data_IF_680471984827
#
_entry.id   IF_680471984827
#
_cell.length_a   1.000
_cell.length_b   1.000
_cell.length_c   1.000
_cell.angle_alpha   90.00
_cell.angle_beta   90.00
_cell.angle_gamma   90.00
#
_symmetry.space_group_name_H-M   'P 1'
#
loop_
_entity.id
_entity.type
_entity.pdbx_description
1 polymer ?
#
# COMPACT_ATOMS: atom_id res chain seq x y z
N UNK A 1 -17.33 4.16 3.87
CA UNK A 1 -15.42 4.38 3.67
C UNK A 1 -15.58 5.46 4.24
N UNK A 2 -15.07 6.19 5.31
CA UNK A 2 -14.73 7.16 5.88
C UNK A 2 -13.40 8.01 5.51
N UNK A 3 -13.65 9.44 5.13
CA UNK A 3 -12.70 10.36 5.06
C UNK A 3 -12.87 11.37 5.75
N UNK A 4 -11.71 12.49 6.05
CA UNK A 4 -11.50 13.59 6.94
C UNK A 4 -10.48 14.25 6.65
N UNK A 5 -10.45 15.39 6.50
CA UNK A 5 -9.00 16.31 6.27
C UNK A 5 -8.49 16.50 8.12
N UNK A 6 -6.95 16.24 7.78
CA UNK A 6 -6.42 16.15 8.54
C UNK A 6 -5.50 17.62 8.94
N UNK A 7 -5.16 18.00 7.84
CA UNK A 7 -4.67 19.20 7.53
C UNK A 7 -4.57 20.09 6.47
N UNK A 8 -4.72 21.06 6.24
CA UNK A 8 -5.30 22.36 4.97
C UNK A 8 -4.18 23.16 4.94
N UNK A 9 -3.33 23.57 4.40
CA UNK A 9 -2.99 24.77 4.32
C UNK A 9 -1.67 25.42 3.24
N UNK A 10 -1.26 26.50 3.23
CA UNK A 10 -0.51 26.76 1.82
C UNK A 10 1.05 27.17 1.82
N UNK A 11 2.03 26.68 1.47
CA UNK A 11 3.32 26.84 0.72
C UNK A 11 3.25 28.12 0.04
N UNK A 12 3.08 29.43 -0.03
CA UNK A 12 2.92 30.40 -1.28
C UNK A 12 1.81 29.99 -1.85
N UNK A 13 2.11 29.90 -2.96
CA UNK A 13 0.36 29.63 -4.32
C UNK A 13 0.00 28.32 -4.34
N UNK A 14 1.07 26.91 -3.56
CA UNK A 14 0.67 25.57 -3.72
C UNK A 14 -0.29 25.29 -2.23
N UNK A 15 -1.25 24.44 -2.70
CA UNK A 15 -1.60 24.07 -2.22
C UNK A 15 -1.51 22.66 -1.04
N UNK A 16 -1.48 22.57 -0.09
CA UNK A 16 -1.32 21.31 0.74
C UNK A 16 -2.62 20.67 1.25
N UNK A 17 -3.39 19.31 0.82
CA UNK A 17 -4.21 18.82 1.37
C UNK A 17 -3.92 17.52 2.01
N UNK A 18 -3.68 17.36 3.75
CA UNK A 18 -3.99 16.01 4.35
C UNK A 18 -5.03 15.53 4.69
N UNK A 19 -4.95 14.10 4.45
CA UNK A 19 -6.63 13.25 4.89
C UNK A 19 -5.69 12.11 5.25
N UNK A 20 -7.26 11.68 6.19
CA UNK A 20 -7.35 10.27 6.54
C UNK A 20 -8.48 10.06 5.80
N UNK A 21 -7.98 8.62 4.92
CA UNK A 21 -9.33 7.43 4.44
C UNK A 21 -9.33 6.30 4.61
N UNK A 22 -10.14 5.83 5.29
CA UNK A 22 -10.02 4.87 5.65
C UNK A 22 -10.40 3.12 4.39
N UNK A 23 -10.57 4.38 3.14
CA UNK A 23 -10.77 3.60 1.74
C UNK A 23 -9.41 2.91 0.98
N UNK A 24 -8.37 3.61 1.93
CA UNK A 24 -7.06 3.48 1.50
C UNK A 24 -6.77 2.04 0.80
N UNK A 25 -5.70 2.03 0.21
CA UNK A 25 -4.76 1.00 -0.05
C UNK A 25 -4.21 0.09 0.91
N UNK A 26 -4.03 -1.10 1.19
CA UNK A 26 -3.66 -1.90 2.65
C UNK A 26 -2.33 -1.18 2.97
N UNK A 27 -2.52 -0.68 4.22
CA UNK A 27 -1.51 -0.91 5.36
C UNK A 27 -1.85 1.15 4.75
N UNK A 28 -2.37 1.68 4.53
CA UNK A 28 -2.42 2.85 3.90
C UNK A 28 -3.34 3.71 4.55
N UNK A 29 -3.85 5.02 4.74
CA UNK A 29 -5.03 5.72 5.77
C UNK A 29 -4.72 7.00 5.68
N UNK A 30 -3.68 7.64 5.57
CA UNK A 30 -2.97 9.09 4.86
C UNK A 30 -2.97 9.22 4.02
N UNK A 31 -3.39 9.75 2.44
CA UNK A 31 -3.21 10.60 1.57
C UNK A 31 -2.66 12.38 1.90
N UNK A 32 -1.87 12.39 0.51
CA UNK A 32 -1.41 13.45 0.79
C UNK A 32 -1.37 14.28 -0.41
N UNK A 33 -2.41 15.39 -0.80
CA UNK A 33 -2.43 16.22 -2.16
C UNK A 33 -1.56 17.17 -2.07
N UNK A 34 -0.70 17.66 -3.08
CA UNK A 34 0.11 18.59 -2.90
C UNK A 34 -0.07 19.20 -4.48
N UNK A 35 -0.62 20.45 -4.44
CA UNK A 35 -0.35 21.20 -5.86
C UNK A 35 -1.07 22.67 -5.74
N UNK A 36 -1.21 22.80 -7.27
CA UNK A 36 -1.67 24.10 -7.48
C UNK A 36 -3.06 23.88 -8.60
N UNK A 37 -4.22 24.41 -7.90
CA UNK A 37 -5.46 23.58 -8.75
C UNK A 37 -5.97 23.36 -10.03
N UNK A 38 -5.18 24.58 -10.78
CA UNK A 38 -5.48 24.50 -11.81
C UNK A 38 -3.87 23.89 -13.03
N UNK A 39 -2.80 23.48 -12.29
CA UNK A 39 -1.97 23.44 -13.42
C UNK A 39 -0.96 21.89 -12.67
N UNK A 40 -0.51 21.60 -11.75
CA UNK A 40 0.12 20.43 -11.66
C UNK A 40 -0.81 19.73 -10.30
N UNK A 41 -0.72 18.53 -9.95
CA UNK A 41 -1.24 17.93 -8.45
C UNK A 41 -0.23 16.34 -8.19
N UNK A 42 0.43 16.14 -6.92
CA UNK A 42 1.11 15.37 -6.51
C UNK A 42 0.12 14.44 -5.27
N UNK A 43 -0.05 13.23 -5.57
CA UNK A 43 -0.96 12.60 -4.64
C UNK A 43 -0.16 11.55 -4.52
N UNK A 44 -0.22 11.33 -3.19
CA UNK A 44 0.91 9.68 -2.33
C UNK A 44 -0.17 9.67 -1.23
N UNK A 45 -0.26 8.33 -1.57
CA UNK A 45 -0.32 7.41 0.29
C UNK A 45 0.80 7.25 1.20
N UNK A 46 0.85 7.23 2.32
CA UNK A 46 1.75 7.24 3.25
C UNK A 46 1.12 5.89 4.06
N UNK A 47 2.47 4.56 3.52
CA UNK A 47 2.04 3.14 4.10
C UNK A 47 2.93 2.89 5.46
N UNK A 48 1.98 2.80 6.52
CA UNK A 48 2.66 1.70 7.47
C UNK A 48 3.51 2.60 8.54
N UNK A 49 4.78 2.13 8.54
CA UNK A 49 5.26 3.23 9.17
C UNK A 49 5.81 4.64 8.92
N UNK A 50 5.42 4.85 7.46
CA UNK A 50 5.45 6.02 6.58
C UNK A 50 4.61 6.96 7.36
N UNK A 51 3.40 6.70 7.78
CA UNK A 51 2.29 7.44 8.36
C UNK A 51 2.66 8.64 9.88
N UNK A 52 3.59 9.20 9.46
CA UNK A 52 4.06 10.05 10.47
C UNK A 52 4.57 11.07 10.25
N UNK A 53 3.81 12.07 10.76
CA UNK A 53 3.34 13.74 10.52
C UNK A 53 4.88 14.36 10.02
N UNK A 54 5.76 14.09 10.81
CA UNK A 54 6.99 14.93 10.57
C UNK A 54 7.54 13.93 8.90
N UNK A 55 7.16 13.01 8.95
CA UNK A 55 7.87 12.89 7.39
C UNK A 55 6.29 13.23 6.23
N UNK A 56 5.65 13.14 6.47
CA UNK A 56 4.16 13.53 5.57
C UNK A 56 4.51 15.21 5.52
N UNK A 57 4.53 16.21 6.20
CA UNK A 57 5.07 17.63 6.44
C UNK A 57 6.25 17.80 5.62
N UNK A 58 7.53 16.81 5.74
CA UNK A 58 9.27 16.92 4.92
C UNK A 58 8.48 16.48 3.60
N UNK A 59 7.51 15.79 3.72
CA UNK A 59 7.26 15.68 1.84
C UNK A 59 6.73 16.36 1.40
N UNK A 60 5.39 16.99 2.04
CA UNK A 60 4.73 17.87 1.46
C UNK A 60 5.48 19.13 0.88
N UNK A 61 5.92 19.45 1.95
CA UNK A 61 7.01 20.54 1.73
C UNK A 61 8.53 20.53 0.83
N UNK A 62 8.80 19.09 0.79
CA UNK A 62 10.38 19.21 -0.95
C UNK A 62 9.04 19.30 -2.02
N UNK A 63 7.89 18.61 -1.75
CA UNK A 63 7.31 18.56 -3.56
C UNK A 63 6.91 20.36 -3.79
N UNK A 64 6.94 21.01 -2.68
CA UNK A 64 6.17 22.46 -2.97
C UNK A 64 7.25 23.74 -3.15
N UNK A 65 8.51 23.10 -2.67
CA UNK A 65 9.87 23.53 -2.75
C UNK A 65 11.04 23.31 -3.58
N UNK A 66 11.12 22.27 -3.90
CA UNK A 66 12.03 21.31 -4.91
C UNK A 66 11.72 20.81 -6.53
N UNK A 67 11.73 21.84 -7.18
CA UNK A 67 10.93 21.71 -8.51
C UNK A 67 11.23 20.45 -9.50
N UNK A 68 12.68 19.83 -8.92
CA UNK A 68 13.33 18.77 -9.94
C UNK A 68 12.77 17.82 -8.90
N UNK A 69 12.29 17.48 -7.76
CA UNK A 69 11.84 16.52 -7.03
C UNK A 69 10.53 16.44 -6.94
N UNK A 70 9.66 18.00 -7.59
CA UNK A 70 8.17 17.79 -7.83
C UNK A 70 8.13 17.07 -9.50
N UNK A 71 9.29 17.10 -10.17
CA UNK A 71 9.24 16.98 -11.85
C UNK A 71 9.43 15.44 -11.62
N UNK A 72 10.16 15.08 -10.35
CA UNK A 72 10.16 13.55 -9.91
C UNK A 72 9.00 12.76 -9.98
N UNK A 73 8.20 13.32 -8.88
CA UNK A 73 7.26 12.80 -8.23
C UNK A 73 5.80 12.89 -9.50
N UNK A 74 5.81 14.48 -10.37
CA UNK A 74 5.28 13.72 -11.54
C UNK A 74 4.99 12.92 -12.93
N UNK A 75 6.33 12.99 -13.39
CA UNK A 75 6.96 11.41 -13.74
C UNK A 75 6.67 10.38 -13.08
N UNK A 76 6.54 9.92 -12.08
CA UNK A 76 6.99 8.84 -11.49
C UNK A 76 8.24 8.07 -11.30
N UNK A 77 9.02 9.19 -11.42
CA UNK A 77 10.01 8.32 -11.52
C UNK A 77 11.20 8.71 -9.49
N UNK A 78 10.01 9.45 -8.99
CA UNK A 78 10.56 9.42 -7.46
C UNK A 78 10.38 8.22 -6.70
N UNK A 79 11.32 7.75 -6.10
CA UNK A 79 11.36 6.25 -5.35
C UNK A 79 10.03 5.66 -4.81
N UNK A 80 9.26 6.90 -3.99
CA UNK A 80 8.34 6.39 -3.27
C UNK A 80 6.99 5.92 -4.42
N UNK A 81 7.16 6.62 -5.51
CA UNK A 81 5.99 6.85 -6.46
C UNK A 81 6.74 5.06 -7.15
N UNK A 82 7.92 4.76 -7.72
CA UNK A 82 8.00 3.36 -8.23
C UNK A 82 7.48 1.97 -7.22
N UNK A 83 7.94 2.50 -5.51
CA UNK A 83 7.59 1.73 -4.56
C UNK A 83 6.02 1.59 -4.48
N UNK A 84 5.34 2.56 -4.85
CA UNK A 84 3.99 2.42 -4.46
C UNK A 84 3.28 1.99 -5.86
N UNK A 85 3.69 1.93 -6.60
CA UNK A 85 3.17 0.97 -7.88
C UNK A 85 3.37 -0.17 -8.27
N UNK A 86 4.50 -1.01 -7.41
CA UNK A 86 4.63 -2.13 -7.45
C UNK A 86 3.46 -2.87 -6.35
N UNK A 87 3.97 -1.76 -5.15
CA UNK A 87 3.31 -2.48 -4.17
C UNK A 87 1.68 -2.28 -4.30
N UNK A 88 1.00 -1.37 -5.03
CA UNK A 88 -0.53 -1.20 -4.66
C UNK A 88 -0.86 -2.47 -5.78
N UNK A 89 -0.22 -3.12 -6.84
CA UNK A 89 -0.54 -4.17 -7.85
C UNK A 89 -0.49 -5.29 -6.93
N UNK A 90 0.53 -5.38 -5.90
CA UNK A 90 0.86 -7.02 -5.80
C UNK A 90 0.07 -6.94 -4.32
N UNK A 91 -0.13 -5.69 -3.55
CA UNK A 91 -1.07 -6.09 -2.12
C UNK A 91 -2.27 -6.28 -2.57
N UNK A 92 -2.75 -5.63 -3.92
CA UNK A 92 -4.50 -6.23 -4.23
C UNK A 92 -4.39 -7.01 -4.63
N UNK A 93 -3.63 -7.93 -5.47
CA UNK A 93 -3.60 -9.13 -5.35
C UNK A 93 -3.45 -10.78 -4.29
N UNK A 94 -3.06 -9.86 -3.34
CA UNK A 94 -2.92 -10.45 -2.34
C UNK A 94 -3.86 -10.46 -1.42
N UNK A 95 -4.88 -9.21 -1.54
CA UNK A 95 -6.03 -9.13 -0.85
C UNK A 95 -7.16 -9.99 -1.70
N UNK A 96 -7.15 -10.13 -2.61
CA UNK A 96 -7.97 -10.67 -3.54
C UNK A 96 -7.96 -12.34 -3.16
N UNK A 97 -6.41 -12.92 -2.77
CA UNK A 97 -6.88 -14.19 -3.00
C UNK A 97 -7.23 -14.38 -1.01
N UNK A 98 -7.47 -13.97 0.01
CA UNK A 98 -7.87 -13.58 0.87
C UNK A 98 -8.90 -13.83 1.23
N UNK A 99 -9.91 -12.52 0.20
CA UNK A 99 -11.20 -12.28 -0.30
C UNK A 99 -11.86 -13.77 -1.10
N UNK A 100 -11.33 -14.09 -1.92
CA UNK A 100 -11.90 -15.39 -2.82
C UNK A 100 -11.76 -16.57 -1.49
N UNK A 101 -10.84 -16.62 -1.06
CA UNK A 101 -10.64 -17.80 0.56
C UNK A 101 -12.28 -17.37 1.37
N UNK A 102 -13.03 -16.32 1.39
CA UNK A 102 -13.88 -16.26 1.82
C UNK A 102 -13.65 -15.75 3.02
N UNK A 103 -12.24 -15.73 4.07
CA UNK A 103 -11.81 -15.08 5.67
C UNK A 103 -11.85 -13.58 6.02
N UNK A 104 -11.82 -13.01 4.64
CA UNK A 104 -11.96 -11.36 5.00
C UNK A 104 -13.68 -10.53 5.54
N UNK A 105 -14.43 -11.13 5.98
CA UNK A 105 -15.74 -11.20 6.77
C UNK A 105 -15.92 -12.42 7.61
N UNK A 106 -16.46 -11.30 8.21
CA UNK A 106 -17.63 -12.45 9.15
C UNK A 106 -18.96 -11.71 10.17
N UNK A 107 -19.75 -12.69 10.52
CA UNK A 107 -21.15 -12.57 10.77
C UNK A 107 -20.92 -11.72 12.73
N UNK A 108 -21.76 -10.90 12.77
CA UNK A 108 -21.64 -10.12 14.13
C UNK A 108 -22.40 -11.03 15.24
N UNK A 109 -21.61 -11.06 16.25
CA UNK A 109 -21.78 -12.10 16.93
C UNK A 109 -21.27 -13.67 16.98
N UNK A 110 -20.79 -13.96 15.92
CA UNK A 110 -19.80 -15.33 15.69
C UNK A 110 -18.48 -15.10 16.01
N UNK A 111 -18.40 -15.35 17.31
CA UNK A 111 -16.86 -15.26 17.88
C UNK A 111 -15.70 -16.16 17.11
N UNK A 112 -16.40 -17.16 16.39
CA UNK A 112 -15.10 -18.68 15.62
C UNK A 112 -14.83 -17.55 14.28
N UNK A 113 -15.51 -16.91 13.96
CA UNK A 113 -15.55 -16.40 12.29
C UNK A 113 -15.07 -14.86 12.65
N UNK A 114 -15.32 -14.19 13.78
CA UNK A 114 -14.73 -13.15 14.24
C UNK A 114 -13.25 -13.43 14.74
N UNK A 115 -12.39 -14.02 15.33
CA UNK A 115 -10.98 -14.38 15.43
C UNK A 115 -10.40 -15.11 14.41
N UNK A 116 -10.79 -15.75 13.42
CA UNK A 116 -10.49 -16.04 12.33
C UNK A 116 -10.28 -15.62 11.28
N UNK A 117 -11.08 -14.43 11.28
CA UNK A 117 -11.04 -13.25 10.20
C UNK A 117 -10.35 -11.93 10.65
N UNK A 118 -9.74 -11.99 11.88
CA UNK A 118 -8.84 -11.22 12.47
C UNK A 118 -7.27 -11.73 12.89
N UNK A 119 -7.35 -13.47 12.50
CA UNK A 119 -6.24 -13.54 11.89
C UNK A 119 -5.68 -13.61 10.47
N UNK A 120 -6.66 -14.23 9.98
CA UNK A 120 -6.27 -14.19 8.73
C UNK A 120 -5.87 -12.51 8.28
N UNK A 121 -6.67 -11.28 8.42
CA UNK A 121 -6.03 -9.46 7.66
C UNK A 121 -5.18 -9.38 9.07
N UNK A 122 -4.57 -9.89 10.14
CA UNK A 122 -3.62 -9.81 10.73
C UNK A 122 -2.17 -10.31 9.55
N UNK A 123 -2.73 -11.32 9.47
CA UNK A 123 -1.51 -12.65 8.50
C UNK A 123 -1.21 -11.63 6.76
N UNK A 124 -2.41 -11.10 6.31
CA UNK A 124 -2.73 -10.20 5.44
C UNK A 124 -1.41 -8.99 5.09
N UNK A 125 -2.21 -8.28 6.57
CA UNK A 125 -1.49 -6.80 6.67
C UNK A 125 0.11 -7.45 6.77
N UNK A 126 0.64 -8.37 7.86
CA UNK A 126 1.77 -8.92 7.48
C UNK A 126 2.81 -9.13 6.44
N UNK A 127 2.14 -9.92 5.53
CA UNK A 127 2.90 -10.20 4.09
C UNK A 127 3.18 -8.72 3.39
N UNK A 128 2.31 -7.84 3.25
CA UNK A 128 1.95 -6.86 2.86
C UNK A 128 3.02 -5.25 3.43
N UNK A 129 3.15 -5.81 4.52
CA UNK A 129 3.78 -4.83 4.96
C UNK A 129 5.44 -5.08 4.68
N UNK A 130 5.94 -6.19 5.01
CA UNK A 130 6.96 -7.18 4.38
C UNK A 130 7.23 -7.26 3.06
N UNK A 131 6.50 -7.05 2.06
CA UNK A 131 6.69 -6.79 0.94
C UNK A 131 6.78 -4.98 0.47
N UNK A 132 5.99 -4.71 1.32
CA UNK A 132 6.46 -3.07 1.12
C UNK A 132 8.07 -2.55 1.41
N UNK A 133 8.58 -3.00 2.65
CA UNK A 133 9.79 -2.71 3.18
C UNK A 133 10.96 -3.40 2.06
N UNK A 134 10.84 -4.57 1.63
CA UNK A 134 11.12 -4.81 0.72
C UNK A 134 11.33 -4.27 -0.79
N UNK A 135 9.88 -3.97 -0.93
CA UNK A 135 10.39 -3.31 -2.24
C UNK A 135 11.13 -1.74 -1.96
N UNK A 136 11.01 -1.07 -1.07
CA UNK A 136 11.23 0.19 -0.13
C UNK A 136 12.64 0.06 -0.25
N UNK A 137 13.19 -1.13 0.06
CA UNK A 137 14.69 -1.72 0.67
C UNK A 137 15.04 -1.90 -0.92
N UNK A 138 14.93 -2.16 -2.00
CA UNK A 138 15.66 -3.03 -3.12
C UNK A 138 15.50 -1.54 -4.20
N UNK A 139 14.43 -0.64 -4.22
CA UNK A 139 14.16 0.52 -5.31
C UNK A 139 15.23 1.65 -4.54
N UNK A 140 15.59 1.72 -3.42
CA UNK A 140 16.25 2.47 -2.91
C UNK A 140 17.72 2.37 -3.42
N UNK A 141 17.77 0.91 -3.38
CA UNK A 141 19.43 0.53 -3.56
C UNK A 141 19.83 0.42 -5.12
N UNK A 142 18.82 0.61 -5.70
CA UNK A 142 19.13 0.87 -7.57
C UNK A 142 18.83 -0.44 -7.87
N UNK A 143 18.74 -1.53 -7.43
CA UNK A 143 18.75 -2.91 -8.47
C UNK A 143 17.45 -2.52 -9.33
N UNK A 144 17.89 -4.11 -10.06
CA UNK A 144 16.86 -4.49 -11.38
C UNK A 144 15.68 -4.59 -10.96
N UNK A 145 14.68 -4.21 -12.29
CA UNK A 145 13.16 -4.88 -12.41
C UNK A 145 13.13 -6.09 -11.49
N UNK A 146 14.43 -6.83 -12.24
CA UNK A 146 13.67 -8.43 -11.97
C UNK A 146 13.81 -8.83 -10.67
N UNK A 147 14.31 -7.84 -9.61
CA UNK A 147 14.63 -8.16 -8.22
C UNK A 147 12.90 -7.80 -7.74
N UNK A 148 12.68 -6.36 -8.09
CA UNK A 148 11.40 -6.30 -7.60
C UNK A 148 10.20 -7.23 -8.34
N UNK A 149 10.48 -7.87 -9.22
CA UNK A 149 9.21 -8.84 -9.43
C UNK A 149 9.18 -9.92 -8.84
N UNK A 150 10.99 -10.34 -8.65
CA UNK A 150 10.85 -11.73 -7.07
C UNK A 150 10.35 -11.53 -6.32
N UNK A 151 10.69 -10.28 -5.62
CA UNK A 151 10.10 -9.65 -3.93
C UNK A 151 8.71 -9.94 -4.24
N UNK A 152 7.91 -9.30 -5.29
CA UNK A 152 6.20 -9.30 -5.82
C UNK A 152 5.90 -11.09 -5.99
N UNK A 153 6.64 -11.82 -6.68
CA UNK A 153 6.10 -13.38 -6.29
C UNK A 153 6.65 -13.96 -5.19
N UNK A 154 7.71 -13.61 -4.43
CA UNK A 154 7.04 -14.44 -3.55
C UNK A 154 6.73 -14.06 -2.28
N UNK A 155 6.34 -13.06 -2.18
CA UNK A 155 4.86 -12.65 -1.32
C UNK A 155 3.46 -12.77 -1.23
N UNK A 156 3.22 -13.04 -2.87
CA UNK A 156 2.47 -13.87 -3.28
C UNK A 156 2.29 -15.35 -2.91
N UNK A 157 3.08 -15.85 -3.08
CA UNK A 157 3.86 -17.71 -3.01
C UNK A 157 3.52 -17.54 -1.35
N UNK A 158 3.97 -16.60 -0.23
CA UNK A 158 3.81 -16.38 1.10
C UNK A 158 2.23 -16.76 1.54
N UNK A 159 1.46 -15.47 0.99
CA UNK A 159 0.12 -15.64 1.04
C UNK A 159 -0.62 -16.67 0.64
N UNK A 160 -0.29 -17.25 -0.70
CA UNK A 160 -1.03 -18.43 -1.40
C UNK A 160 -1.26 -19.60 -0.61
N UNK A 161 0.40 -19.79 0.35
CA UNK A 161 0.66 -21.21 1.18
C UNK A 161 0.23 -21.19 2.21
N UNK A 162 0.20 -19.57 3.43
CA UNK A 162 -0.50 -19.34 4.17
C UNK A 162 -2.15 -20.01 3.80
N UNK A 163 -2.43 -19.71 3.09
CA UNK A 163 -3.78 -19.54 2.85
C UNK A 163 -4.34 -21.41 2.72
N UNK A 164 -3.60 -21.96 2.02
CA UNK A 164 -3.28 -23.56 1.67
C UNK A 164 -3.19 -24.31 3.26
N UNK A 165 -2.28 -23.93 4.20
CA UNK A 165 -1.76 -24.46 5.21
C UNK A 165 -2.70 -24.41 5.99
N UNK A 166 -3.72 -23.40 6.23
CA UNK A 166 -4.50 -23.14 7.02
C UNK A 166 -6.01 -23.87 6.11
N UNK A 167 -5.87 -24.45 5.79
CA UNK A 167 -7.00 -25.30 5.14
C UNK A 167 -8.24 -24.64 4.12
N UNK A 168 -7.74 -22.98 3.95
CA UNK A 168 -8.52 -21.99 3.14
C UNK A 168 -8.56 -22.32 1.60
N UNK A 169 -7.78 -23.03 1.18
CA UNK A 169 -7.97 -23.61 -0.09
C UNK A 169 -8.06 -25.11 -0.10
N UNK A 170 -9.22 -25.49 -1.13
CA UNK A 170 -9.51 -26.93 -1.75
C UNK A 170 -8.37 -27.32 -2.11
N UNK A 171 -8.54 -28.94 -2.15
CA UNK A 171 -7.27 -29.97 -2.98
C UNK A 171 -7.56 -29.81 -4.59
N UNK A 172 -7.81 -29.23 -5.13
CA UNK A 172 -8.41 -29.20 -6.03
C UNK A 172 -7.86 -28.13 -7.34
N UNK A 173 -6.88 -26.96 -6.64
CA UNK A 173 -6.00 -25.80 -7.31
C UNK A 173 -4.58 -26.17 -7.69
N UNK A 174 -4.21 -27.47 -7.40
CA UNK A 174 -2.72 -27.91 -7.76
C UNK A 174 -2.62 -29.03 -9.14
N UNK A 175 -3.60 -28.21 -9.82
CA UNK A 175 -3.95 -29.55 -11.27
C UNK A 175 -3.49 -28.53 -12.40
N UNK A 176 -3.50 -27.12 -12.17
CA UNK A 176 -3.33 -26.01 -13.41
C UNK A 176 -2.43 -25.55 -13.89
N UNK A 177 -0.92 -25.65 -13.48
CA UNK A 177 0.22 -25.41 -13.51
C UNK A 177 1.55 -26.64 -13.68
N UNK A 178 0.94 -27.63 -14.52
CA UNK A 178 1.51 -28.39 -14.77
C UNK A 178 2.12 -28.19 -16.26
#
# INVERSE_FOLDING_TARGET
MARATIDDYRIEDIHILIEFDSGGPVGATTIVSVGKDDDWFVNRWFYFDEDNENYIRNFARKVATDENYRERCLNRTADWARVADHYEQTARQILEYFQDAGVMGYSVGDKEEEDEYRRAKNEMETICESLFAALKSEIRGGNSTTEIERIADDHKDRAWGWLRENGYLGETEASDLA
#
